data_IF_600638754855
#
_entry.id   IF_600638754855
#
_cell.length_a   1.000
_cell.length_b   1.000
_cell.length_c   1.000
_cell.angle_alpha   90.00
_cell.angle_beta   90.00
_cell.angle_gamma   90.00
#
_symmetry.space_group_name_H-M   'P 1'
#
loop_
_entity.id
_entity.type
_entity.pdbx_description
1 polymer ?
#
# COMPACT_ATOMS: atom_id res chain seq x y z
N UNK A 1 18.57 40.50 -59.83
CA UNK A 1 16.98 40.88 -58.59
C UNK A 1 17.82 39.62 -57.87
N UNK A 2 18.70 39.70 -56.78
CA UNK A 2 19.50 38.05 -56.37
C UNK A 2 18.28 37.99 -54.66
N UNK A 3 17.64 37.03 -54.98
CA UNK A 3 17.13 36.46 -54.00
C UNK A 3 17.67 35.49 -53.39
N UNK A 4 18.12 35.83 -51.95
CA UNK A 4 19.23 34.98 -51.37
C UNK A 4 18.26 33.98 -50.18
N UNK A 5 17.97 33.01 -50.87
CA UNK A 5 17.11 31.85 -49.56
C UNK A 5 18.20 31.62 -48.47
N UNK A 6 17.43 31.52 -47.59
CA UNK A 6 17.62 31.68 -45.85
C UNK A 6 17.02 30.26 -45.61
N UNK A 7 17.85 29.08 -45.54
CA UNK A 7 17.80 27.91 -44.94
C UNK A 7 17.94 27.80 -43.51
N UNK A 8 16.68 27.60 -42.68
CA UNK A 8 16.64 27.83 -41.27
C UNK A 8 16.50 26.11 -41.03
N UNK A 9 17.90 25.84 -40.47
CA UNK A 9 18.66 24.87 -39.69
C UNK A 9 17.53 24.49 -38.56
N UNK A 10 16.31 23.68 -38.31
CA UNK A 10 15.89 23.31 -37.01
C UNK A 10 16.41 22.55 -36.14
N UNK A 11 17.31 22.54 -35.55
CA UNK A 11 18.17 21.39 -34.73
C UNK A 11 17.22 21.14 -33.43
N UNK A 12 16.51 19.91 -33.61
CA UNK A 12 15.87 19.67 -32.45
C UNK A 12 16.76 19.02 -31.26
N UNK A 13 16.86 19.48 -30.14
CA UNK A 13 17.46 19.24 -28.91
C UNK A 13 16.78 17.78 -28.15
N UNK A 14 17.07 16.83 -28.65
CA UNK A 14 16.36 15.76 -28.32
C UNK A 14 17.09 15.55 -26.96
N UNK A 15 15.61 16.06 -25.92
CA UNK A 15 16.27 15.72 -24.09
C UNK A 15 15.99 14.36 -24.18
N UNK A 16 17.44 13.66 -23.45
CA UNK A 16 17.38 12.57 -23.09
C UNK A 16 17.08 12.76 -22.02
N UNK A 17 16.06 12.17 -20.96
CA UNK A 17 15.31 12.10 -19.66
C UNK A 17 16.05 11.16 -19.50
N UNK A 18 17.23 10.91 -18.88
CA UNK A 18 17.86 10.28 -17.46
C UNK A 18 16.90 9.89 -16.37
N UNK A 19 16.45 8.55 -16.83
CA UNK A 19 15.03 8.16 -15.14
C UNK A 19 16.18 7.67 -14.31
N UNK A 20 16.54 8.70 -13.24
CA UNK A 20 17.02 8.56 -11.85
C UNK A 20 16.68 7.32 -11.08
N UNK A 21 16.39 6.61 -10.68
CA UNK A 21 16.59 5.64 -9.93
C UNK A 21 15.93 6.51 -8.71
N UNK A 22 14.34 6.46 -7.90
CA UNK A 22 14.24 7.06 -7.30
C UNK A 22 14.21 6.41 -5.59
N UNK A 23 14.76 7.24 -4.82
CA UNK A 23 14.66 6.97 -3.51
C UNK A 23 13.82 6.62 -2.91
N UNK A 24 13.06 5.41 -2.68
CA UNK A 24 12.52 4.94 -1.86
C UNK A 24 12.13 5.14 -0.35
N UNK A 25 11.89 6.12 0.13
CA UNK A 25 12.13 5.68 1.48
C UNK A 25 11.25 4.93 2.32
N UNK A 26 12.29 4.00 3.03
CA UNK A 26 11.41 2.97 4.02
C UNK A 26 10.88 3.18 5.65
N UNK A 27 9.86 3.05 6.05
CA UNK A 27 9.80 3.29 7.19
C UNK A 27 8.94 2.25 8.15
N UNK A 28 9.16 1.50 8.42
CA UNK A 28 8.66 0.77 9.47
C UNK A 28 7.71 1.13 11.15
N UNK A 29 6.85 0.79 11.41
CA UNK A 29 6.11 1.17 11.87
C UNK A 29 4.97 0.05 13.28
N UNK A 30 5.78 0.00 13.96
CA UNK A 30 5.21 -0.75 15.21
C UNK A 30 4.63 -0.78 16.23
N UNK A 31 3.31 -1.45 16.61
CA UNK A 31 2.39 -1.28 17.06
C UNK A 31 2.72 -1.14 18.65
N UNK A 32 2.25 -0.78 19.63
CA UNK A 32 2.38 -1.08 21.25
C UNK A 32 2.55 -2.33 21.82
N UNK A 33 2.87 -2.54 22.33
CA UNK A 33 2.97 -4.04 23.07
C UNK A 33 1.36 -4.41 23.32
N UNK A 34 0.38 -3.86 24.06
CA UNK A 34 -0.65 -4.17 24.28
C UNK A 34 -1.70 -4.69 22.70
N UNK A 35 -1.01 -4.21 21.58
CA UNK A 35 -1.49 -4.61 19.99
C UNK A 35 -0.56 -5.64 19.41
N UNK A 36 0.27 -6.08 20.28
CA UNK A 36 0.87 -7.55 20.26
C UNK A 36 2.46 -7.21 19.39
N UNK A 37 2.51 -6.06 19.18
CA UNK A 37 3.75 -5.45 18.66
C UNK A 37 3.83 -5.26 16.93
N UNK A 38 2.57 -5.28 16.45
CA UNK A 38 2.36 -5.90 14.61
C UNK A 38 2.87 -4.87 14.08
N UNK A 39 3.92 -5.16 13.27
CA UNK A 39 4.88 -4.62 12.15
C UNK A 39 3.70 -4.22 11.05
N UNK A 40 3.85 -2.79 10.38
CA UNK A 40 3.77 -2.00 9.09
C UNK A 40 4.68 -1.63 8.24
N UNK A 41 4.53 -1.60 7.02
CA UNK A 41 5.93 -1.07 5.99
C UNK A 41 5.08 0.05 5.73
N UNK A 42 5.90 1.52 5.59
CA UNK A 42 5.49 2.01 4.82
C UNK A 42 6.79 2.12 3.68
N UNK A 43 6.19 2.28 2.50
CA UNK A 43 7.38 2.63 1.33
C UNK A 43 6.87 3.67 0.65
N UNK A 44 6.98 5.24 0.48
CA UNK A 44 7.14 6.50 -0.13
C UNK A 44 8.00 6.75 -0.84
N UNK A 45 7.70 6.80 -1.80
CA UNK A 45 7.89 7.88 -3.31
C UNK A 45 7.78 9.30 -2.95
N UNK A 46 8.15 10.05 -4.06
CA UNK A 46 7.48 11.55 -4.18
C UNK A 46 6.29 11.88 -4.16
N UNK A 47 5.29 11.10 -4.52
CA UNK A 47 4.02 11.40 -4.59
C UNK A 47 2.93 10.62 -3.69
N UNK A 48 3.63 8.99 -3.69
CA UNK A 48 2.64 8.02 -3.52
C UNK A 48 3.30 7.26 -2.28
N UNK A 49 2.61 6.66 -1.38
CA UNK A 49 2.82 5.87 -0.79
C UNK A 49 2.03 4.24 -0.40
N UNK A 50 2.90 3.30 -0.68
CA UNK A 50 2.61 1.90 -0.42
C UNK A 50 2.51 1.25 1.21
N UNK A 51 1.17 0.84 1.59
CA UNK A 51 1.58 0.51 3.07
C UNK A 51 1.36 -1.47 2.51
N UNK A 52 2.47 -1.74 3.75
CA UNK A 52 2.57 -3.21 3.85
C UNK A 52 1.69 -4.03 5.19
N UNK A 53 0.79 -4.27 5.35
CA UNK A 53 0.13 -4.88 6.28
C UNK A 53 -0.94 -4.04 6.92
N UNK A 54 -2.07 -3.70 7.44
CA UNK A 54 -3.00 -2.73 7.69
C UNK A 54 -3.51 -2.79 9.75
N UNK A 55 -2.33 -3.31 10.12
CA UNK A 55 -2.50 -3.76 11.75
C UNK A 55 -3.74 -4.50 12.22
N UNK A 56 -3.73 -4.55 13.38
CA UNK A 56 -4.63 -5.44 13.68
C UNK A 56 -5.51 -4.34 14.65
N UNK A 57 -5.14 -3.69 15.13
CA UNK A 57 -6.08 -2.87 15.96
C UNK A 57 -6.23 -1.48 15.35
N UNK A 58 -7.91 -1.09 15.42
CA UNK A 58 -8.00 0.42 14.94
C UNK A 58 -7.00 1.16 15.24
N UNK A 59 -6.73 1.78 16.28
CA UNK A 59 -5.83 2.77 17.09
C UNK A 59 -4.67 2.84 16.26
N UNK A 60 -3.71 1.50 16.12
CA UNK A 60 -2.85 1.88 15.01
C UNK A 60 -3.09 1.97 13.90
N UNK A 61 -3.98 1.40 13.27
CA UNK A 61 -3.94 1.58 11.90
C UNK A 61 -4.34 3.67 11.78
N UNK A 62 -5.24 4.23 12.77
CA UNK A 62 -5.71 4.93 12.77
C UNK A 62 -4.27 6.20 12.74
N UNK A 63 -3.35 5.77 13.81
CA UNK A 63 -1.97 6.47 13.69
C UNK A 63 -1.09 6.17 12.15
N UNK A 64 -1.12 5.40 12.00
CA UNK A 64 -0.86 5.34 10.10
C UNK A 64 -1.52 5.96 9.36
N UNK A 65 -2.54 5.98 9.44
CA UNK A 65 -3.57 7.06 8.62
C UNK A 65 -3.32 8.28 8.31
N UNK A 66 -3.07 8.70 9.80
CA UNK A 66 -2.85 10.43 10.31
C UNK A 66 -0.97 10.95 9.78
N UNK A 67 -0.63 9.81 9.86
CA UNK A 67 1.16 9.91 9.21
C UNK A 67 1.22 10.04 7.53
N UNK A 68 -0.06 8.85 7.07
CA UNK A 68 -0.32 9.38 5.87
C UNK A 68 -0.40 10.67 5.43
N UNK A 69 -1.46 10.70 5.57
CA UNK A 69 -2.52 12.32 5.34
C UNK A 69 -1.21 13.74 6.50
N UNK A 70 -0.55 13.54 6.87
CA UNK A 70 0.41 14.59 7.25
C UNK A 70 1.67 14.58 6.25
N UNK A 71 1.64 13.41 5.68
CA UNK A 71 2.95 13.15 4.36
C UNK A 71 2.28 14.22 3.06
N UNK A 72 1.06 14.49 2.88
CA UNK A 72 0.33 14.77 1.68
C UNK A 72 0.64 13.69 0.80
N UNK A 73 0.84 12.87 0.58
CA UNK A 73 1.28 11.76 -0.44
C UNK A 73 -0.18 11.06 -0.09
N UNK A 74 -0.28 10.31 -1.79
CA UNK A 74 -1.65 9.66 -1.84
C UNK A 74 -0.97 8.17 -1.73
N UNK A 75 -2.07 7.64 -0.50
CA UNK A 75 -2.13 5.95 -0.12
C UNK A 75 -2.17 5.25 -1.52
N UNK A 76 -1.51 5.08 -2.82
CA UNK A 76 -1.90 4.12 -3.58
C UNK A 76 -2.62 2.50 -3.69
N UNK A 77 -2.11 2.25 -2.58
CA UNK A 77 -1.53 0.80 -2.71
C UNK A 77 -1.65 0.00 -1.14
N UNK A 78 -2.17 -1.15 -0.43
CA UNK A 78 -2.04 -1.56 0.51
C UNK A 78 -1.83 -3.02 0.33
N UNK A 79 -0.80 -3.50 0.28
CA UNK A 79 -0.44 -5.05 0.28
C UNK A 79 -0.62 -5.48 1.74
N UNK A 80 -1.70 -7.03 1.46
CA UNK A 80 -1.90 -7.54 2.51
C UNK A 80 -1.23 -9.12 2.47
N UNK A 81 0.11 -9.34 3.11
CA UNK A 81 1.08 -9.88 3.55
C UNK A 81 0.64 -11.51 3.65
N UNK A 82 -0.45 -11.64 4.69
CA UNK A 82 -1.23 -12.75 5.22
C UNK A 82 -2.68 -12.33 5.73
N UNK A 83 -3.27 -13.80 5.44
CA UNK A 83 -4.38 -13.61 6.14
C UNK A 83 -5.13 -13.82 7.73
N UNK A 84 -3.95 -13.06 8.65
CA UNK A 84 -4.59 -13.48 9.73
C UNK A 84 -4.69 -12.08 10.18
N UNK A 85 -5.58 -11.61 11.37
CA UNK A 85 -6.13 -10.47 11.73
C UNK A 85 -5.12 -9.07 11.52
N UNK A 86 -4.05 -9.69 12.45
CA UNK A 86 -2.82 -8.55 12.49
C UNK A 86 -2.24 -7.87 10.71
N UNK A 87 -2.97 -8.47 9.44
CA UNK A 87 -2.40 -7.97 8.76
C UNK A 87 -3.26 -7.26 7.64
N UNK A 88 -4.70 -7.46 7.93
CA UNK A 88 -5.75 -6.66 7.53
C UNK A 88 -7.42 -6.58 8.22
N UNK A 89 -7.17 -6.40 9.97
CA UNK A 89 -8.19 -6.25 10.62
C UNK A 89 -8.92 -4.13 10.76
N UNK A 90 -7.06 -3.58 10.48
CA UNK A 90 -7.14 -2.09 9.95
C UNK A 90 -7.40 -2.00 8.96
N UNK A 91 -8.05 -2.64 7.89
CA UNK A 91 -8.36 -2.23 6.11
C UNK A 91 -9.68 -1.44 6.81
N UNK A 92 -10.82 -1.77 7.24
CA UNK A 92 -11.36 -0.75 7.13
C UNK A 92 -11.35 1.38 7.41
N UNK A 93 -10.21 1.12 8.74
CA UNK A 93 -9.61 2.83 8.60
C UNK A 93 -9.43 3.28 7.43
N UNK A 94 -8.56 2.26 6.63
CA UNK A 94 -7.70 2.95 5.79
C UNK A 94 -8.59 2.63 4.26
N UNK A 95 -9.93 1.85 4.17
CA UNK A 95 -10.82 2.87 3.60
C UNK A 95 -11.50 3.65 3.35
N UNK A 96 -12.08 3.85 4.91
CA UNK A 96 -12.36 5.49 5.10
C UNK A 96 -12.11 6.41 4.97
N UNK A 97 -10.87 6.49 4.94
CA UNK A 97 -10.10 7.62 5.41
C UNK A 97 -9.04 7.99 3.64
N UNK A 98 -8.90 7.26 2.85
CA UNK A 98 -8.13 6.54 1.54
C UNK A 98 -9.43 5.64 0.40
N UNK A 99 -10.45 6.02 0.39
CA UNK A 99 -11.85 5.43 -0.91
C UNK A 99 -11.16 4.51 -2.01
N UNK A 100 -10.05 5.34 -2.43
CA UNK A 100 -9.58 5.16 -3.88
C UNK A 100 -8.34 4.34 -3.44
N UNK A 101 -7.92 3.63 -2.13
CA UNK A 101 -6.92 2.65 -2.54
C UNK A 101 -6.88 1.36 -3.43
N UNK A 102 -5.83 0.99 -3.65
CA UNK A 102 -6.29 -0.47 -3.62
C UNK A 102 -5.57 -1.52 -2.95
N UNK A 103 -6.74 -2.40 -2.79
CA UNK A 103 -5.77 -3.09 -1.31
C UNK A 103 -5.74 -4.48 -2.20
N UNK A 104 -4.48 -5.36 -2.13
CA UNK A 104 -3.48 -6.43 -3.21
C UNK A 104 -3.25 -7.42 -2.45
N UNK A 105 -3.84 -8.79 -1.47
CA UNK A 105 -3.48 -9.68 -1.13
C UNK A 105 -3.06 -10.45 -2.18
N UNK A 106 -2.41 -11.42 -2.16
CA UNK A 106 -2.28 -12.85 -3.02
C UNK A 106 -3.63 -13.65 -2.90
N UNK A 107 -4.11 -14.40 -3.88
CA UNK A 107 -5.26 -15.20 -3.86
C UNK A 107 -5.03 -16.00 -2.98
N UNK A 108 -4.44 -16.37 -2.40
CA UNK A 108 -3.98 -17.64 -1.06
C UNK A 108 -4.21 -16.72 0.14
N UNK A 109 -4.09 -15.73 0.44
CA UNK A 109 -4.22 -14.40 1.36
C UNK A 109 -5.88 -14.60 1.46
N UNK A 110 -6.35 -14.67 0.34
CA UNK A 110 -7.49 -14.37 -0.34
C UNK A 110 -8.65 -15.62 0.46
N UNK A 111 -8.29 -16.46 0.05
CA UNK A 111 -8.46 -17.50 0.70
C UNK A 111 -8.78 -17.73 1.98
N UNK A 112 -7.69 -17.58 2.36
CA UNK A 112 -7.26 -17.67 4.03
C UNK A 112 -8.01 -16.88 4.40
N UNK A 113 -8.72 -15.76 4.57
CA UNK A 113 -9.27 -14.75 5.21
C UNK A 113 -10.54 -15.12 5.04
N UNK A 114 -11.10 -15.34 3.69
CA UNK A 114 -12.45 -15.63 3.35
C UNK A 114 -12.78 -17.06 4.15
N UNK A 115 -12.18 -17.96 4.28
CA UNK A 115 -12.37 -19.47 5.27
C UNK A 115 -12.35 -18.96 6.96
N UNK A 116 -11.29 -18.05 7.29
CA UNK A 116 -11.28 -17.98 8.80
C UNK A 116 -12.18 -16.56 9.47
N UNK A 117 -12.04 -15.43 8.37
CA UNK A 117 -12.37 -14.47 9.03
C UNK A 117 -14.03 -14.38 9.79
N UNK A 118 -14.65 -14.79 10.03
CA UNK A 118 -16.10 -15.27 10.91
C UNK A 118 -15.70 -15.87 12.47
N UNK A 119 -14.81 -16.72 12.18
CA UNK A 119 -14.44 -17.35 13.80
C UNK A 119 -12.97 -16.39 14.36
N UNK A 120 -12.32 -15.50 13.53
CA UNK A 120 -11.49 -14.50 14.28
C UNK A 120 -11.62 -13.16 14.82
N UNK A 121 -12.83 -12.64 13.94
CA UNK A 121 -14.35 -11.73 14.50
C UNK A 121 -14.68 -12.11 15.46
N UNK A 122 -15.31 -13.34 15.61
CA UNK A 122 -16.09 -13.73 16.82
C UNK A 122 -14.91 -13.87 18.05
N UNK A 123 -14.30 -14.32 18.09
CA UNK A 123 -12.88 -14.28 18.69
C UNK A 123 -12.36 -13.21 19.71
N UNK A 124 -12.00 -12.46 18.39
CA UNK A 124 -11.04 -11.08 18.92
C UNK A 124 -11.99 -10.25 19.28
N UNK A 125 -13.40 -9.56 18.31
CA UNK A 125 -13.94 -8.63 18.47
C UNK A 125 -14.63 -8.66 19.98
N UNK A 126 -14.98 -9.06 21.00
CA UNK A 126 -15.44 -8.75 21.82
C UNK A 126 -14.01 -8.86 22.86
N UNK A 127 -12.82 -8.94 22.52
CA UNK A 127 -11.81 -8.83 23.51
C UNK A 127 -11.04 -7.26 22.82
N UNK A 128 -11.31 -7.23 21.73
CA UNK A 128 -10.98 -5.80 21.33
C UNK A 128 -11.42 -4.60 21.43
N UNK A 129 -12.96 -4.79 21.68
CA UNK A 129 -13.76 -3.63 21.99
C UNK A 129 -13.91 -2.58 20.64
N UNK A 130 -13.95 -1.05 21.54
CA UNK A 130 -13.70 -0.07 20.31
C UNK A 130 -12.68 -0.18 19.08
N UNK A 131 -11.22 -0.96 19.37
CA UNK A 131 -10.55 -1.38 18.91
C UNK A 131 -10.46 -2.35 17.71
N UNK A 132 -11.59 -3.02 17.88
CA UNK A 132 -12.17 -4.00 16.62
C UNK A 132 -12.55 -3.16 15.43
N UNK A 133 -12.46 -3.90 13.96
CA UNK A 133 -12.83 -3.51 12.88
C UNK A 133 -14.53 -3.45 12.97
N UNK A 134 -14.67 -1.98 12.21
CA UNK A 134 -16.56 -2.11 12.07
C UNK A 134 -16.60 -2.66 11.04
N UNK A 135 -15.91 -2.97 10.12
CA UNK A 135 -16.09 -4.14 9.09
C UNK A 135 -15.18 -5.32 8.13
N UNK A 136 -15.00 -6.35 8.39
CA UNK A 136 -14.14 -6.94 7.46
C UNK A 136 -13.93 -6.60 6.44
N UNK A 137 -12.75 -6.13 5.48
CA UNK A 137 -12.72 -5.87 4.11
C UNK A 137 -12.24 -7.26 3.68
N UNK A 138 -12.52 -7.81 2.69
CA UNK A 138 -12.22 -8.70 2.05
C UNK A 138 -11.91 -8.54 0.40
N UNK A 139 -10.59 -8.35 0.28
CA UNK A 139 -9.92 -7.43 -1.20
C UNK A 139 -10.39 -8.83 -2.59
N UNK A 140 -10.05 -8.53 -3.50
CA UNK A 140 -9.83 -8.97 -4.41
C UNK A 140 -8.19 -9.91 -4.45
N UNK A 141 -7.94 -11.05 -5.09
CA UNK A 141 -6.91 -11.68 -4.84
C UNK A 141 -6.09 -10.99 -6.09
N UNK A 142 -4.98 -10.81 -6.13
CA UNK A 142 -3.82 -9.97 -6.97
C UNK A 142 -3.03 -11.01 -7.99
N UNK A 143 -2.96 -11.27 -8.99
CA UNK A 143 -2.53 -12.18 -9.55
C UNK A 143 -1.26 -12.18 -9.95
N UNK A 144 -0.72 -10.54 -10.01
CA UNK A 144 0.53 -10.33 -10.82
C UNK A 144 1.50 -9.83 -10.00
N UNK A 145 2.63 -10.83 -10.55
CA UNK A 145 3.96 -10.74 -9.83
C UNK A 145 4.56 -9.28 -9.87
N UNK A 146 4.10 -8.55 -10.26
CA UNK A 146 5.14 -7.16 -10.31
C UNK A 146 3.71 -5.90 -10.20
N UNK A 147 3.99 -5.53 -8.94
CA UNK A 147 3.57 -4.34 -8.61
C UNK A 147 3.89 -2.90 -8.83
N UNK A 148 3.51 -1.93 -9.68
CA UNK A 148 4.73 -1.14 -10.18
C UNK A 148 3.65 0.01 -9.61
N UNK A 149 4.96 0.87 -8.83
CA UNK A 149 4.76 1.54 -7.66
C UNK A 149 5.95 3.26 -8.71
N UNK A 150 4.71 4.49 -8.55
CA UNK A 150 5.68 5.41 -9.40
C UNK A 150 6.32 4.75 -10.42
N UNK A 151 7.81 4.99 -10.62
CA UNK A 151 8.63 4.87 -11.60
C UNK A 151 9.38 2.88 -11.45
N UNK A 152 8.78 2.84 -9.93
CA UNK A 152 9.46 1.59 -9.81
C UNK A 152 8.89 0.37 -10.01
N UNK A 153 9.24 -0.94 -9.92
CA UNK A 153 8.87 -2.25 -10.07
C UNK A 153 8.88 -3.13 -8.84
N UNK A 154 8.05 -3.22 -8.11
CA UNK A 154 8.19 -3.89 -6.83
C UNK A 154 7.34 -5.66 -7.34
N UNK A 155 8.85 -6.34 -7.41
CA UNK A 155 8.24 -8.13 -7.61
C UNK A 155 7.38 -8.26 -6.04
N UNK A 156 6.09 -9.27 -6.36
CA UNK A 156 5.61 -9.72 -5.43
C UNK A 156 5.69 -11.01 -4.99
N UNK A 157 6.60 -11.79 -4.63
CA UNK A 157 7.13 -13.07 -4.34
C UNK A 157 5.86 -14.16 -3.32
N UNK A 158 5.15 -15.48 -3.61
CA UNK A 158 5.10 -16.24 -3.21
C UNK A 158 5.61 -16.36 -1.92
N UNK A 159 5.43 -17.11 -0.34
CA UNK A 159 5.93 -17.84 0.43
C UNK A 159 6.52 -19.39 -0.73
N UNK A 160 7.97 -18.74 -0.74
CA UNK A 160 9.00 -20.66 -1.18
C UNK A 160 7.88 -21.74 0.08
N UNK A 161 7.56 -23.02 -0.50
CA UNK A 161 7.04 -23.68 0.34
C UNK A 161 8.54 -24.64 0.63
#
# INVERSE_FOLDING_TARGET
MNIKSFTLALTALAATSTSSAQDLKIQNFLAKPEHFGVTSTLIEGDKEVLLVNAQFSKSEALRIAADILDSGKTLKTIFVSYGDPDFYFGLDVFQQYFPNVQIIPTPETVKHIQDTQALKVAYWGPKMGANAPSQIIVPQGYTAKILKFENENIEIKEKMS
#
